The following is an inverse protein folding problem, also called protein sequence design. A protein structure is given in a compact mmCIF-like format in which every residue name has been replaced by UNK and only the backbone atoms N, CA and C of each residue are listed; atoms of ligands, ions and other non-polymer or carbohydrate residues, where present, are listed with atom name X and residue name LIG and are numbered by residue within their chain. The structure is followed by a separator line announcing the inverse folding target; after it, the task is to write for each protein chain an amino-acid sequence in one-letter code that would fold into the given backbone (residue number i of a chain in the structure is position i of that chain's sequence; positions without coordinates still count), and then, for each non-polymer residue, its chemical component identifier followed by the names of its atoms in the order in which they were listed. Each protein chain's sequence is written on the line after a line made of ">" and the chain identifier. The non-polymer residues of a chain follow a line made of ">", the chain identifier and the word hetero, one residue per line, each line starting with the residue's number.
data_IF_857485628499
#
_entry.id   IF_857485628499
#
_cell.length_a   1.000
_cell.length_b   1.000
_cell.length_c   1.000
_cell.angle_alpha   90.00
_cell.angle_beta   90.00
_cell.angle_gamma   90.00
#
_symmetry.space_group_name_H-M   'P 1'
#
loop_
_entity.id
_entity.type
_entity.pdbx_description
1 polymer ?
#
# COMPACT_ATOMS: atom_id res chain seq x y z
N UNK A 1 -2.26 9.08 -17.60
CA UNK A 1 -2.97 7.89 -16.96
C UNK A 1 -1.91 7.53 -16.07
N UNK A 2 -2.52 7.16 -14.80
CA UNK A 2 -1.17 6.65 -13.48
C UNK A 2 -2.09 5.34 -13.25
N UNK A 3 -1.43 4.03 -13.28
CA UNK A 3 -1.52 3.00 -12.87
C UNK A 3 -1.05 2.32 -12.16
N UNK A 4 -1.39 1.05 -11.50
CA UNK A 4 -0.95 0.23 -10.62
C UNK A 4 -1.12 -1.22 -10.56
N UNK A 5 -0.58 -2.29 -9.99
CA UNK A 5 -0.96 -3.55 -9.91
C UNK A 5 -0.88 -3.84 -8.44
N UNK A 6 -2.12 -4.44 -7.98
CA UNK A 6 -2.65 -4.77 -6.78
C UNK A 6 -3.71 -5.85 -6.14
N UNK A 7 -3.22 -6.59 -4.83
CA UNK A 7 -4.40 -7.23 -4.35
C UNK A 7 -4.99 -6.22 -3.38
N UNK A 8 -6.34 -7.01 -3.73
CA UNK A 8 -7.78 -6.06 -2.89
C UNK A 8 -7.73 -6.50 -1.16
N UNK A 9 -8.34 -6.27 -0.85
CA UNK A 9 -8.40 -6.85 1.01
C UNK A 9 -9.92 -7.30 0.78
N UNK A 10 -10.12 -7.94 1.64
CA UNK A 10 -11.54 -8.56 1.77
C UNK A 10 -12.02 -7.43 3.36
N UNK A 11 -13.64 -7.13 3.08
CA UNK A 11 -13.85 -6.03 3.97
C UNK A 11 -13.76 -6.39 5.26
N UNK A 12 -13.88 -7.23 5.68
CA UNK A 12 -13.82 -7.61 7.21
C UNK A 12 -12.34 -6.72 7.76
N UNK A 13 -10.90 -7.38 7.17
CA UNK A 13 -10.13 -6.88 7.48
C UNK A 13 -9.56 -5.49 7.62
N UNK A 14 -9.85 -4.88 5.97
CA UNK A 14 -10.50 -3.74 5.96
C UNK A 14 -11.27 -2.57 6.92
N UNK A 15 -11.94 -3.34 7.21
CA UNK A 15 -12.79 -2.16 8.46
C UNK A 15 -11.70 -2.62 9.72
N UNK A 16 -11.05 -3.86 10.43
CA UNK A 16 -10.01 -4.18 11.39
C UNK A 16 -9.22 -3.43 11.20
N UNK A 17 -8.82 -2.60 10.51
CA UNK A 17 -7.57 -1.84 9.79
C UNK A 17 -7.61 -0.19 9.85
N UNK A 18 -8.94 0.11 9.19
CA UNK A 18 -10.05 0.75 9.56
C UNK A 18 -10.52 1.38 10.84
N UNK A 19 -10.62 0.96 12.15
CA UNK A 19 -10.35 1.24 13.27
C UNK A 19 -9.38 1.55 13.68
N UNK A 20 -8.13 0.55 13.08
CA UNK A 20 -6.76 0.86 13.84
C UNK A 20 -6.20 2.49 13.10
N UNK A 21 -6.68 2.21 12.31
CA UNK A 21 -5.95 3.70 11.52
C UNK A 21 -6.71 4.92 12.22
N UNK A 22 -8.05 5.15 12.38
CA UNK A 22 -8.89 5.61 13.28
C UNK A 22 -8.56 6.11 14.23
N UNK A 23 -8.08 5.06 15.02
CA UNK A 23 -7.39 5.77 16.63
C UNK A 23 -6.07 5.71 16.63
N UNK A 24 -4.89 5.66 15.40
CA UNK A 24 -3.94 6.27 15.52
C UNK A 24 -4.14 7.77 15.21
N UNK A 25 -4.68 7.84 13.79
CA UNK A 25 -5.14 9.53 13.40
C UNK A 25 -5.54 10.47 14.33
N UNK A 26 -5.92 9.96 15.77
CA UNK A 26 -6.32 10.90 16.69
C UNK A 26 -5.32 11.65 17.18
N UNK A 27 -3.97 10.71 16.95
CA UNK A 27 -2.28 11.58 17.72
C UNK A 27 -1.92 12.37 16.85
N UNK A 28 -2.38 12.01 15.34
CA UNK A 28 -1.26 12.64 14.64
C UNK A 28 -2.70 13.51 13.24
N UNK A 29 -3.38 14.30 13.35
CA UNK A 29 -4.85 14.42 12.88
C UNK A 29 -4.29 15.29 11.57
N UNK A 30 -2.81 15.95 11.42
CA UNK A 30 -2.40 16.91 10.63
C UNK A 30 -1.61 15.85 9.52
N UNK A 31 -1.18 14.65 9.62
CA UNK A 31 -0.48 13.64 8.31
C UNK A 31 -1.50 13.31 7.53
N UNK A 32 -0.75 12.83 6.30
CA UNK A 32 -1.50 12.46 5.56
C UNK A 32 -2.28 10.84 5.45
N UNK A 33 -3.32 11.21 5.89
CA UNK A 33 -4.07 9.79 6.61
C UNK A 33 -4.60 9.13 4.67
N UNK A 34 -4.42 7.89 4.56
CA UNK A 34 -4.33 7.27 3.59
C UNK A 34 -6.35 6.68 3.96
N UNK A 35 -6.96 6.74 2.93
CA UNK A 35 -8.56 6.39 3.03
C UNK A 35 -8.57 4.90 2.93
N UNK A 36 -9.58 4.39 3.72
CA UNK A 36 -9.94 2.60 3.70
C UNK A 36 -9.94 2.41 2.69
N UNK A 37 -11.07 3.23 1.76
CA UNK A 37 -11.60 2.58 0.47
C UNK A 37 -10.20 2.77 -0.81
N UNK A 38 -8.88 2.89 0.11
CA UNK A 38 -7.79 2.90 -1.37
C UNK A 38 -6.87 2.03 -0.88
N UNK A 39 -7.57 1.41 0.88
CA UNK A 39 -6.07 -0.16 1.18
C UNK A 39 -5.84 -0.97 0.05
N UNK A 40 -4.57 -1.00 -0.58
CA UNK A 40 -4.52 -2.09 -1.00
C UNK A 40 -2.94 -2.97 -0.58
N UNK A 41 -2.68 -3.98 -1.25
CA UNK A 41 -1.18 -4.54 -1.58
C UNK A 41 -1.05 -4.47 -2.76
N UNK A 42 0.46 -3.22 -2.86
CA UNK A 42 0.90 -3.37 -3.95
C UNK A 42 2.37 -4.61 -4.77
N UNK A 43 1.69 -4.56 -6.10
CA UNK A 43 2.47 -5.74 -6.38
C UNK A 43 3.33 -4.68 -6.93
N UNK A 44 3.25 -4.00 -7.74
CA UNK A 44 3.81 -3.43 -8.39
C UNK A 44 3.12 -1.45 -9.31
N UNK A 45 4.32 -0.51 -8.80
CA UNK A 45 3.75 0.64 -9.52
C UNK A 45 4.22 0.66 -11.25
N UNK A 46 3.62 1.37 -11.86
CA UNK A 46 3.39 1.44 -13.52
C UNK A 46 3.89 2.80 -13.92
N UNK A 47 2.94 3.75 -12.84
CA UNK A 47 3.45 5.39 -13.29
C UNK A 47 2.04 5.66 -14.14
N UNK A 48 2.68 6.73 -15.02
CA UNK A 48 1.73 7.52 -16.31
C UNK A 48 2.25 7.19 -17.55
N UNK A 49 1.47 6.98 -17.78
CA UNK A 49 1.59 5.84 -19.37
C UNK A 49 0.38 5.84 -19.94
N UNK A 50 0.58 5.33 -21.52
CA UNK A 50 -0.57 5.44 -22.40
C UNK A 50 -1.03 3.85 -23.00
N UNK A 51 0.25 2.74 -22.49
CA UNK A 51 -0.16 1.70 -22.74
C UNK A 51 -1.07 0.97 -21.70
N UNK A 52 -2.51 1.33 -21.69
CA UNK A 52 -3.06 0.76 -20.69
C UNK A 52 -3.26 -1.17 -21.53
N UNK A 53 -3.67 -0.74 -22.69
CA UNK A 53 -4.00 -1.73 -23.56
C UNK A 53 -3.28 -3.21 -23.45
N UNK A 54 -1.90 -2.41 -23.94
CA UNK A 54 -0.35 -3.42 -23.54
C UNK A 54 -0.47 -4.28 -22.01
N UNK A 55 -0.86 -3.73 -21.20
CA UNK A 55 -0.47 -3.70 -19.71
C UNK A 55 -1.31 -5.08 -19.76
N UNK A 56 -2.80 -4.97 -19.90
CA UNK A 56 -3.90 -5.61 -19.54
C UNK A 56 -3.68 -7.13 -20.56
N UNK A 57 -3.18 -6.69 -21.82
CA UNK A 57 -2.53 -8.22 -22.33
C UNK A 57 -1.51 -8.81 -21.97
N UNK A 58 -0.49 -8.24 -21.31
CA UNK A 58 0.32 -8.67 -20.70
C UNK A 58 0.24 -9.48 -19.36
N UNK A 59 -0.68 -8.83 -18.40
CA UNK A 59 -1.23 -9.01 -16.89
C UNK A 59 -1.92 -10.86 -17.50
N UNK A 60 -2.63 -10.74 -18.67
CA UNK A 60 -3.12 -12.40 -18.79
C UNK A 60 -2.50 -13.55 -18.74
N UNK A 61 -1.33 -13.22 -18.98
CA UNK A 61 -0.34 -13.99 -18.77
C UNK A 61 0.19 -14.38 -17.48
N UNK A 62 -0.18 -13.57 -16.45
CA UNK A 62 0.47 -14.10 -14.94
C UNK A 62 -0.19 -15.51 -14.59
N UNK A 63 0.46 -16.39 -14.53
CA UNK A 63 -0.69 -17.58 -13.77
C UNK A 63 0.46 -18.02 -12.75
N UNK A 64 -0.19 -17.73 -11.46
CA UNK A 64 0.02 -18.38 -9.96
C UNK A 64 -0.88 -18.52 -9.49
N UNK A 65 -0.71 -19.53 -7.84
CA UNK A 65 -0.97 -19.47 -6.93
C UNK A 65 -2.15 -18.36 -6.24
N UNK A 66 -3.43 -18.92 -5.79
CA UNK A 66 -4.15 -17.81 -4.58
C UNK A 66 -2.77 -17.72 -3.76
N UNK A 67 -2.93 -16.42 -2.41
CA UNK A 67 -2.06 -16.15 -2.23
C UNK A 67 -2.78 -15.51 -0.48
N UNK A 68 -2.06 -16.41 0.05
CA UNK A 68 -2.41 -16.24 1.60
C UNK A 68 -1.87 -14.83 2.18
N UNK A 69 -2.79 -13.84 2.84
CA UNK A 69 -1.86 -12.62 3.10
C UNK A 69 -2.50 -12.56 4.50
N UNK A 70 -1.59 -12.26 5.73
CA UNK A 70 -2.08 -12.25 7.51
C UNK A 70 -1.57 -10.80 7.32
N UNK A 71 -2.05 -10.06 8.05
CA UNK A 71 -2.34 -8.49 8.18
C UNK A 71 -1.79 -8.39 9.72
N UNK A 72 -0.72 -8.29 10.02
CA UNK A 72 0.17 -8.60 11.46
C UNK A 72 1.23 -6.92 11.54
N UNK A 73 1.25 -6.39 12.93
CA UNK A 73 1.95 -5.18 13.04
C UNK A 73 1.93 -4.06 12.10
N UNK A 74 2.16 -3.44 12.85
CA UNK A 74 2.61 -1.78 12.10
C UNK A 74 4.03 -0.94 12.40
N UNK A 75 4.38 -0.51 11.46
CA UNK A 75 6.16 -0.22 11.69
C UNK A 75 5.70 1.30 10.30
N UNK A 76 7.17 1.93 10.50
CA UNK A 76 7.51 2.90 9.88
C UNK A 76 8.71 2.60 8.84
N UNK A 77 8.37 3.53 7.54
CA UNK A 77 9.85 3.21 6.54
C UNK A 77 9.96 4.74 6.57
N UNK A 78 12.09 5.18 6.41
CA UNK A 78 12.40 4.06 6.37
C UNK A 78 13.23 3.56 7.63
N UNK A 79 12.68 4.21 8.57
CA UNK A 79 12.57 3.67 10.10
C UNK A 79 12.17 4.58 10.79
N UNK A 80 12.00 4.05 12.13
CA UNK A 80 11.33 4.40 13.43
C UNK A 80 11.80 5.82 13.86
N UNK A 81 13.36 6.42 13.93
CA UNK A 81 13.62 7.43 13.91
C UNK A 81 13.09 8.71 13.17
N UNK A 82 13.26 8.74 12.27
CA UNK A 82 12.44 9.44 10.68
C UNK A 82 11.71 8.52 10.27
N UNK A 83 10.41 8.68 10.82
CA UNK A 83 9.02 7.75 9.83
C UNK A 83 8.86 8.95 8.88
N UNK A 84 8.35 8.52 7.73
CA UNK A 84 7.47 8.83 6.55
C UNK A 84 6.36 8.12 5.90
N UNK A 85 6.51 7.13 6.18
CA UNK A 85 5.39 5.92 6.05
C UNK A 85 5.01 5.19 7.53
N UNK A 86 3.33 5.17 7.32
CA UNK A 86 3.20 4.47 8.31
C UNK A 86 2.36 3.49 7.72
N UNK A 87 2.89 1.81 8.08
CA UNK A 87 2.12 0.95 7.58
C UNK A 87 1.72 -0.22 8.43
N UNK A 88 0.85 -1.38 7.77
CA UNK A 88 0.51 -2.53 8.79
C UNK A 88 1.27 -3.28 7.63
N UNK A 89 1.96 -4.33 8.67
CA UNK A 89 2.47 -5.61 8.01
C UNK A 89 2.05 -6.68 7.43
N UNK A 90 2.52 -7.45 6.66
CA UNK A 90 1.64 -8.32 5.93
C UNK A 90 2.89 -9.50 5.85
N UNK A 91 2.82 -10.57 6.53
CA UNK A 91 2.88 -12.29 6.40
C UNK A 91 2.61 -13.00 5.06
N UNK A 92 2.97 -13.20 4.27
CA UNK A 92 2.83 -14.38 3.86
C UNK A 92 4.02 -15.83 3.28
N UNK A 93 3.24 -16.46 2.48
CA UNK A 93 4.41 -17.22 2.05
C UNK A 93 4.64 -16.82 0.58
N UNK A 94 5.48 -17.50 -0.09
CA UNK A 94 6.04 -17.53 -1.24
C UNK A 94 5.37 -17.10 -2.32
N UNK A 95 3.96 -17.37 -1.98
CA UNK A 95 3.01 -16.91 -3.50
C UNK A 95 2.84 -15.79 -3.60
N UNK A 96 2.89 -14.68 -2.87
CA UNK A 96 2.78 -13.47 -2.64
C UNK A 96 4.49 -12.54 -3.63
N UNK A 97 5.29 -12.85 -2.80
CA UNK A 97 6.33 -12.73 -4.14
C UNK A 97 6.68 -12.93 -5.31
N UNK A 98 6.35 -14.29 -5.32
CA UNK A 98 5.60 -14.87 -6.91
C UNK A 98 5.45 -14.43 -7.42
N UNK A 99 3.87 -14.02 -7.11
CA UNK A 99 3.19 -12.96 -7.61
C UNK A 99 3.90 -11.72 -8.46
N UNK A 100 4.59 -10.94 -7.58
CA UNK A 100 4.91 -10.13 -7.52
C UNK A 100 6.20 -9.94 -9.00
N UNK A 101 7.16 -10.51 -9.00
CA UNK A 101 7.67 -11.60 -9.57
C UNK A 101 7.08 -11.91 -11.16
N UNK A 102 6.01 -12.13 -10.75
CA UNK A 102 5.35 -12.85 -12.30
C UNK A 102 4.95 -11.31 -12.99
N UNK A 103 4.19 -10.47 -12.27
CA UNK A 103 3.57 -9.25 -13.08
C UNK A 103 4.90 -8.75 -13.34
N UNK A 104 6.00 -8.44 -12.33
CA UNK A 104 7.40 -7.63 -12.95
C UNK A 104 7.78 -8.45 -14.32
N UNK A 105 7.97 -9.45 -14.73
CA UNK A 105 8.45 -10.03 -16.01
C UNK A 105 7.48 -9.69 -17.10
N UNK A 106 6.15 -9.71 -16.94
CA UNK A 106 5.13 -9.31 -17.11
C UNK A 106 5.11 -8.24 -18.08
N UNK A 107 5.33 -7.33 -17.55
CA UNK A 107 5.52 -5.74 -18.22
C UNK A 107 6.75 -5.15 -18.50
N UNK A 108 8.01 -5.96 -17.82
CA UNK A 108 9.74 -5.73 -18.16
C UNK A 108 9.29 -5.57 -19.61
N UNK A 109 9.26 -6.06 -20.48
CA UNK A 109 8.66 -5.72 -22.05
C UNK A 109 8.24 -4.67 -22.79
N UNK A 110 7.60 -4.12 -21.82
CA UNK A 110 6.62 -2.66 -22.08
C UNK A 110 7.63 -1.56 -21.57
N UNK A 111 8.16 -1.91 -20.77
CA UNK A 111 9.55 -1.04 -20.05
C UNK A 111 9.25 -0.38 -18.84
N UNK A 112 8.41 -1.09 -17.89
CA UNK A 112 7.97 -1.01 -16.76
C UNK A 112 9.37 -2.01 -15.57
N UNK A 113 10.03 -1.22 -15.09
CA UNK A 113 10.97 -1.77 -14.09
C UNK A 113 10.45 -2.24 -12.45
N UNK A 114 10.61 -3.12 -11.90
CA UNK A 114 10.34 -2.84 -10.31
C UNK A 114 11.92 -1.84 -9.34
N UNK A 115 10.82 -1.43 -8.82
CA UNK A 115 11.78 -0.48 -7.83
C UNK A 115 13.27 -1.31 -7.35
N UNK A 116 14.50 -0.90 -7.05
CA UNK A 116 15.88 -2.04 -6.79
C UNK A 116 15.37 -2.22 -5.45
N UNK A 117 15.79 -3.53 -5.15
CA UNK A 117 15.97 -3.94 -4.18
C UNK A 117 14.53 -4.75 -3.66
N UNK A 118 14.60 -5.79 -2.59
CA UNK A 118 14.09 -6.72 -2.39
C UNK A 118 12.00 -6.07 -1.76
N UNK A 119 11.19 -6.72 -2.76
CA UNK A 119 9.83 -6.78 -2.21
C UNK A 119 9.80 -7.09 -0.95
N UNK A 120 8.86 -5.40 -0.59
CA UNK A 120 8.76 -5.30 0.88
C UNK A 120 7.44 -5.14 1.21
N UNK A 121 6.23 -6.69 1.31
CA UNK A 121 4.72 -6.05 0.84
C UNK A 121 4.65 -5.09 2.27
N UNK A 122 3.62 -4.47 2.31
CA UNK A 122 3.00 -3.83 3.17
C UNK A 122 1.91 -3.20 2.46
N UNK A 123 0.89 -2.58 3.96
CA UNK A 123 -0.58 -1.57 3.58
C UNK A 123 -0.05 -0.04 4.10
N UNK A 124 -0.33 1.07 3.26
CA UNK A 124 0.28 2.51 3.85
C UNK A 124 -1.09 2.81 4.27
N UNK A 125 -0.66 3.44 5.83
CA UNK A 125 -1.68 4.09 6.26
C UNK A 125 -1.60 5.57 6.34
N UNK A 126 -0.73 5.96 6.52
CA UNK A 126 -0.49 7.59 6.62
C UNK A 126 1.09 7.59 5.72
N UNK A 127 1.32 8.89 5.46
CA UNK A 127 2.62 9.69 4.92
C UNK A 127 2.85 10.52 5.52
N UNK A 128 4.19 11.13 5.85
CA UNK A 128 4.68 12.23 6.41
C UNK A 128 4.48 13.41 5.09
N UNK A 129 3.88 14.81 5.27
CA UNK A 129 3.98 16.03 4.57
C UNK A 129 2.32 15.99 4.38
N UNK A 130 2.49 17.34 5.34
CA UNK A 130 1.34 18.22 5.49
C UNK A 130 1.32 18.93 4.59
N UNK A 131 -0.04 19.69 3.55
CA UNK A 131 0.02 20.03 2.69
C UNK A 131 0.02 21.65 3.39
N UNK A 132 0.90 22.07 4.76
CA UNK A 132 0.62 22.97 5.63
C UNK A 132 1.89 23.82 5.12
N UNK A 133 2.40 24.88 4.96
CA UNK A 133 3.71 25.57 5.24
C UNK A 133 4.57 25.58 5.99
N UNK A 134 6.01 25.06 5.19
CA UNK A 134 6.71 25.15 6.22
C UNK A 134 6.79 25.38 7.67
N UNK A 135 7.16 24.81 8.79
CA UNK A 135 7.36 25.58 9.86
C UNK A 135 8.59 26.47 9.73
N UNK A 136 8.56 27.62 10.75
CA UNK A 136 9.77 28.72 10.69
C UNK A 136 10.55 27.87 11.07
N UNK A 137 12.01 28.54 10.57
CA UNK A 137 13.10 28.43 11.32
C UNK A 137 13.13 28.22 12.96
N UNK A 138 13.56 27.10 13.10
CA UNK A 138 14.11 27.17 15.03
C UNK A 138 13.54 26.12 15.91
N UNK A 139 11.89 25.91 14.98
CA UNK A 139 11.34 24.60 15.54
C UNK A 139 10.81 23.68 14.62
N UNK A 140 11.61 22.56 15.37
CA UNK A 140 11.17 21.10 14.58
C UNK A 140 10.17 20.41 15.60
N UNK A 141 8.65 20.47 15.12
CA UNK A 141 7.88 19.79 15.76
C UNK A 141 7.88 18.88 15.77
N UNK A 142 8.06 17.43 16.56
CA UNK A 142 7.53 16.16 16.31
C UNK A 142 7.02 15.81 15.46
N UNK A 143 7.62 15.13 14.66
CA UNK A 143 6.19 14.85 13.00
C UNK A 143 5.21 13.96 13.36
N UNK A 144 4.14 14.30 12.99
CA UNK A 144 2.97 13.79 13.47
C UNK A 144 3.03 11.84 13.25
N UNK A 145 3.89 11.63 12.35
CA UNK A 145 4.20 10.12 12.88
C UNK A 145 5.19 9.77 13.73
N UNK A 146 5.86 10.54 14.22
CA UNK A 146 7.04 10.65 15.58
C UNK A 146 5.59 9.97 16.74
N UNK A 147 4.60 10.83 16.78
CA UNK A 147 3.49 10.85 17.95
C UNK A 147 2.50 9.56 18.03
N UNK A 148 2.31 9.20 16.56
CA UNK A 148 1.76 7.57 16.02
C UNK A 148 2.88 6.71 16.58
N UNK A 149 4.32 6.81 16.36
CA UNK A 149 5.50 5.56 16.60
C UNK A 149 4.75 5.29 17.96
N UNK A 150 5.16 6.77 19.36
CA UNK A 150 5.12 6.94 20.61
C UNK A 150 4.00 6.49 21.06
N UNK A 151 2.73 6.32 20.54
CA UNK A 151 1.45 5.79 20.80
C UNK A 151 1.46 4.06 20.78
N UNK A 152 1.82 4.04 18.87
CA UNK A 152 2.06 2.55 18.97
C UNK A 152 2.77 1.66 20.01
N UNK A 153 4.17 2.15 20.19
CA UNK A 153 4.78 1.63 21.19
C UNK A 153 4.18 1.41 22.56
N UNK A 154 2.97 1.48 22.81
CA UNK A 154 2.28 1.60 24.04
C UNK A 154 1.21 0.44 23.91
N UNK A 155 0.83 -0.05 22.91
CA UNK A 155 0.07 -0.95 22.40
C UNK A 155 0.61 -2.09 22.17
N UNK A 156 -0.28 -3.55 22.14
CA UNK A 156 0.20 -4.92 21.64
C UNK A 156 0.51 -4.80 20.46
N UNK A 157 0.97 -5.24 20.02
CA UNK A 157 1.44 -5.88 18.35
C UNK A 157 -0.19 -5.94 17.92
N UNK A 158 -0.74 -5.05 16.81
CA UNK A 158 -2.16 -5.35 16.15
C UNK A 158 -2.13 -6.41 15.34
N UNK A 159 -3.10 -7.36 15.21
CA UNK A 159 -3.58 -8.51 14.57
C UNK A 159 -5.01 -8.56 13.65
N UNK A 160 -4.90 -8.22 12.12
CA UNK A 160 -6.15 -8.01 11.69
C UNK A 160 -6.43 -8.76 11.12
N UNK A 161 -6.09 -10.20 10.82
CA UNK A 161 -6.28 -11.79 10.64
C UNK A 161 -5.72 -12.07 9.12
N UNK A 162 -6.06 -12.70 8.77
CA UNK A 162 -5.78 -13.42 7.68
C UNK A 162 -6.82 -13.92 6.22
N UNK A 163 -6.41 -13.36 5.01
CA UNK A 163 -7.16 -13.75 3.72
C UNK A 163 -6.69 -14.29 2.85
N UNK A 164 -7.62 -15.15 1.84
CA UNK A 164 -6.63 -15.74 0.79
C UNK A 164 -7.40 -14.73 -0.52
N UNK A 165 -6.29 -13.99 -1.27
CA UNK A 165 -6.72 -13.30 -2.36
C UNK A 165 -6.75 -14.32 -3.53
N UNK A 166 -7.57 -14.23 -4.34
CA UNK A 166 -8.39 -15.11 -5.66
C UNK A 166 -8.24 -14.67 -7.10
N UNK A 167 -7.79 -13.03 -6.97
CA UNK A 167 -7.91 -12.13 -8.19
C UNK A 167 -7.00 -11.13 -7.78
N UNK A 168 -6.17 -10.58 -8.89
CA UNK A 168 -5.24 -9.29 -8.80
C UNK A 168 -5.82 -8.17 -9.34
N UNK A 169 -5.26 -7.06 -9.26
CA UNK A 169 -5.84 -5.79 -10.51
C UNK A 169 -4.99 -5.05 -10.99
N UNK A 170 -5.52 -4.26 -12.16
CA UNK A 170 -5.03 -3.38 -12.84
C UNK A 170 -6.00 -2.06 -12.33
N UNK A 171 -5.02 -1.01 -11.62
CA UNK A 171 -5.66 -0.44 -11.01
C UNK A 171 -5.14 1.35 -11.32
N UNK A 172 -6.50 2.12 -11.87
CA UNK A 172 -5.78 3.30 -12.51
C UNK A 172 -5.90 4.90 -11.31
N UNK A 173 -5.09 5.30 -10.98
CA UNK A 173 -5.10 5.97 -9.87
C UNK A 173 -5.90 7.50 -10.03
N UNK A 174 -6.68 8.51 -9.69
CA UNK A 174 -7.30 9.30 -10.05
C UNK A 174 -6.81 10.88 -8.91
N UNK A 175 -6.09 11.31 -8.61
CA UNK A 175 -5.69 12.51 -7.25
C UNK A 175 -6.45 13.45 -8.05
N UNK A 176 -7.24 13.99 -6.79
CA UNK A 176 -7.61 15.31 -6.78
C UNK A 176 -6.99 16.00 -5.25
N UNK A 177 -7.13 16.80 -4.88
CA UNK A 177 -6.92 17.81 -3.70
C UNK A 177 -7.86 17.24 -2.78
N UNK A 178 -8.63 16.21 -2.72
CA UNK A 178 -9.80 15.60 -1.66
C UNK A 178 -9.07 14.48 -1.81
N UNK A 179 -8.37 13.85 -2.39
CA UNK A 179 -7.21 12.48 -1.64
C UNK A 179 -7.18 11.74 -3.45
N UNK A 180 -6.61 10.46 -3.03
CA UNK A 180 -6.50 9.75 -4.41
C UNK A 180 -7.96 8.48 -4.42
N UNK A 181 -8.45 8.22 -5.62
CA UNK A 181 -9.24 7.62 -6.05
C UNK A 181 -9.23 6.66 -7.06
N UNK A 182 -9.29 5.03 -6.70
CA UNK A 182 -8.66 4.25 -7.60
C UNK A 182 -9.47 3.45 -7.84
N UNK A 183 -9.40 3.27 -8.94
CA UNK A 183 -10.34 2.51 -10.09
C UNK A 183 -9.97 1.20 -10.92
N UNK A 184 -11.02 -0.13 -10.42
CA UNK A 184 -10.44 -1.48 -11.25
C UNK A 184 -10.50 -0.97 -12.57
N UNK A 185 -9.15 -1.44 -13.56
CA UNK A 185 -9.63 -1.36 -14.88
C UNK A 185 -9.43 -2.72 -15.47
N UNK A 186 -9.17 -3.86 -14.93
CA UNK A 186 -9.03 -5.22 -14.99
C UNK A 186 -8.81 -5.78 -14.05
N UNK A 187 -9.20 -7.44 -13.94
CA UNK A 187 -9.14 -8.13 -12.86
C UNK A 187 -8.45 -9.31 -13.43
N UNK A 188 -7.69 -10.02 -12.28
CA UNK A 188 -7.21 -11.66 -13.50
C UNK A 188 -7.42 -12.76 -12.20
N UNK A 189 -7.37 -13.52 -12.59
CA UNK A 189 -7.69 -14.67 -11.05
C UNK A 189 -6.38 -15.71 -11.27
N UNK A 190 -5.91 -15.63 -9.78
CA UNK A 190 -5.21 -16.52 -9.08
C UNK A 190 -5.80 -18.26 -9.41
N UNK A 191 -5.04 -18.98 -9.59
CA UNK A 191 -5.46 -20.54 -10.24
C UNK A 191 -4.41 -21.51 -10.08
#
# INVERSE_FOLDING_TARGET
>A
MRFFVALDIDPEIRERIARFRNQMRMFAPDVRWVGPETFHVTLQFLGETKKADEIRRALKEVKTNPVQLTFRDAGFFPNPKAPRVFWVGIESDQHLETLADSVARATRPLGFERDAGPYTPHLTLARSGSGRPRPVPGERPASGLQRVRDELAKLPSPDFGTMTAHEFYLYESHLSPAGARYEKRASYLLR
#
